data_IF_912441910697
#
_entry.id   IF_912441910697
#
_cell.length_a   1.000
_cell.length_b   1.000
_cell.length_c   1.000
_cell.angle_alpha   90.00
_cell.angle_beta   90.00
_cell.angle_gamma   90.00
#
_symmetry.space_group_name_H-M   'P 1'
#
loop_
_entity.id
_entity.type
_entity.pdbx_description
1 polymer ?
#
# COMPACT_ATOMS: atom_id res chain seq x y z
N UNK A 1 -12.79 25.06 -10.60
CA UNK A 1 -14.04 24.63 -9.66
C UNK A 1 -14.08 26.46 -9.31
N UNK A 2 -14.82 26.83 -9.02
CA UNK A 2 -15.82 28.18 -7.96
C UNK A 2 -15.51 27.86 -6.76
N UNK A 3 -15.36 28.81 -5.85
CA UNK A 3 -15.92 28.98 -4.13
C UNK A 3 -17.57 28.25 -4.24
N UNK A 4 -18.46 29.26 -4.54
CA UNK A 4 -19.61 28.64 -4.83
C UNK A 4 -19.97 27.60 -4.92
N UNK A 5 -19.64 26.83 -5.88
CA UNK A 5 -19.65 25.33 -6.24
C UNK A 5 -18.88 24.66 -5.08
N UNK A 6 -17.70 24.52 -4.46
CA UNK A 6 -17.25 23.86 -3.50
C UNK A 6 -18.32 24.44 -2.34
N UNK A 7 -18.84 25.42 -1.57
CA UNK A 7 -19.19 25.55 -0.84
C UNK A 7 -20.89 24.44 -0.74
N UNK A 8 -21.62 24.84 -1.87
CA UNK A 8 -22.67 23.87 -2.39
C UNK A 8 -21.87 22.65 -1.98
N UNK A 9 -21.23 21.93 -2.12
CA UNK A 9 -20.76 20.36 -1.82
C UNK A 9 -20.16 20.12 -0.11
N UNK A 10 -19.62 21.14 0.38
CA UNK A 10 -19.38 21.29 1.65
C UNK A 10 -20.65 21.39 1.98
N UNK A 11 -22.18 22.11 1.93
CA UNK A 11 -23.02 21.65 2.25
C UNK A 11 -23.93 20.56 2.27
N UNK A 12 -23.76 20.08 1.00
CA UNK A 12 -24.34 18.52 0.91
C UNK A 12 -23.98 17.72 1.90
N UNK A 13 -22.44 17.36 1.68
CA UNK A 13 -21.74 16.60 3.46
C UNK A 13 -22.30 17.14 4.85
N UNK A 14 -22.51 18.45 4.88
CA UNK A 14 -23.10 18.45 6.16
C UNK A 14 -24.84 18.22 6.16
N UNK A 15 -25.49 18.39 5.43
CA UNK A 15 -26.70 17.64 5.34
C UNK A 15 -26.90 16.32 5.19
N UNK A 16 -26.37 15.71 4.37
CA UNK A 16 -26.11 14.21 4.19
C UNK A 16 -26.45 13.44 6.18
N UNK A 17 -27.25 12.53 5.98
CA UNK A 17 -27.08 11.57 7.02
C UNK A 17 -26.67 9.99 6.52
N UNK A 18 -25.90 9.61 7.56
CA UNK A 18 -25.65 8.00 7.22
C UNK A 18 -27.07 7.24 7.31
N UNK A 19 -27.07 5.71 6.85
CA UNK A 19 -27.65 4.99 7.09
C UNK A 19 -28.86 4.66 8.75
N UNK A 20 -28.02 5.23 9.29
CA UNK A 20 -28.63 5.15 10.85
C UNK A 20 -29.71 6.81 11.15
N UNK A 21 -29.20 7.99 10.32
CA UNK A 21 -29.79 9.33 10.38
C UNK A 21 -29.06 10.76 11.26
N UNK A 22 -26.90 9.42 11.27
CA UNK A 22 -26.45 10.59 12.01
C UNK A 22 -25.59 11.41 11.67
N UNK A 23 -25.36 12.59 11.69
CA UNK A 23 -24.56 13.39 10.39
C UNK A 23 -23.18 12.56 10.33
N UNK A 24 -22.96 13.26 8.75
CA UNK A 24 -21.33 11.95 8.44
C UNK A 24 -20.50 12.66 9.48
N UNK A 25 -19.68 11.53 9.51
CA UNK A 25 -18.12 12.22 10.38
C UNK A 25 -17.19 12.73 10.08
N UNK A 26 -17.52 13.65 8.60
CA UNK A 26 -16.26 14.47 7.84
C UNK A 26 -15.32 15.00 8.68
N UNK A 27 -13.86 14.78 8.89
CA UNK A 27 -12.60 15.96 9.24
C UNK A 27 -12.53 17.07 8.40
N UNK A 28 -12.18 16.98 7.18
CA UNK A 28 -11.65 18.04 5.77
C UNK A 28 -12.29 17.00 4.55
N UNK A 29 -12.49 17.96 3.43
CA UNK A 29 -12.15 18.19 2.14
C UNK A 29 -11.82 19.46 1.57
N UNK A 30 -10.95 18.65 0.52
CA UNK A 30 -9.78 19.26 0.09
C UNK A 30 -9.88 19.19 -1.25
N UNK A 31 -9.90 20.80 -2.42
CA UNK A 31 -9.88 20.06 -3.85
C UNK A 31 -8.82 21.12 -3.98
N UNK A 32 -7.97 20.74 -4.62
CA UNK A 32 -6.67 21.20 -5.37
C UNK A 32 -6.69 21.10 -7.04
N UNK A 33 -6.74 21.84 -7.62
CA UNK A 33 -6.21 21.42 -8.97
C UNK A 33 -4.84 23.11 -9.50
N UNK A 34 -4.45 23.20 -10.68
CA UNK A 34 -2.80 24.00 -10.51
C UNK A 34 -2.94 25.58 -10.03
N UNK A 35 -4.31 26.00 -9.81
CA UNK A 35 -4.32 27.31 -9.73
C UNK A 35 -4.98 27.62 -8.56
N UNK A 36 -6.22 26.80 -8.08
CA UNK A 36 -7.32 26.75 -6.90
C UNK A 36 -6.89 25.56 -5.94
N UNK A 37 -7.06 26.26 -4.61
CA UNK A 37 -7.02 25.13 -3.33
C UNK A 37 -7.98 25.59 -2.51
N UNK A 38 -8.89 24.48 -2.43
CA UNK A 38 -10.39 24.68 -1.81
C UNK A 38 -10.01 23.74 -0.38
N UNK A 39 -10.48 24.29 1.00
CA UNK A 39 -10.33 23.80 1.91
C UNK A 39 -11.21 23.98 3.03
N UNK A 40 -12.39 22.93 3.42
CA UNK A 40 -13.52 22.93 4.66
C UNK A 40 -12.74 22.56 5.57
N UNK A 41 -12.77 23.01 6.70
CA UNK A 41 -12.81 21.70 8.04
C UNK A 41 -13.93 21.73 8.79
N UNK A 42 -14.61 20.28 8.78
CA UNK A 42 -15.68 20.61 9.46
C UNK A 42 -15.60 19.75 11.12
N UNK A 43 -14.43 20.03 11.21
CA UNK A 43 -14.39 20.13 12.86
C UNK A 43 -13.09 20.56 13.38
N UNK A 44 -12.55 20.87 14.34
CA UNK A 44 -11.08 21.30 14.94
C UNK A 44 -10.29 20.15 15.30
N UNK A 45 -10.43 19.06 14.57
CA UNK A 45 -9.43 17.71 14.98
C UNK A 45 -8.19 18.39 14.15
N UNK A 46 -7.33 17.77 14.91
CA UNK A 46 -5.45 18.00 14.89
C UNK A 46 -4.73 16.51 14.90
N UNK A 47 -5.68 15.61 15.29
CA UNK A 47 -5.17 14.00 14.90
C UNK A 47 -4.79 13.21 13.75
N UNK A 48 -3.76 12.30 13.84
CA UNK A 48 -3.18 12.06 12.21
C UNK A 48 -4.56 11.13 12.14
N UNK A 49 -5.19 11.39 10.75
CA UNK A 49 -5.62 10.32 10.32
C UNK A 49 -5.25 9.11 9.79
N UNK A 50 -5.79 7.52 10.13
CA UNK A 50 -5.63 6.46 9.59
C UNK A 50 -6.00 6.34 8.22
N UNK A 51 -4.96 6.70 7.27
CA UNK A 51 -5.35 6.20 5.76
C UNK A 51 -5.85 5.04 5.39
N UNK A 52 -5.42 4.27 5.81
CA UNK A 52 -6.25 2.64 5.58
C UNK A 52 -5.21 2.44 4.22
N UNK A 53 -5.81 2.11 2.90
CA UNK A 53 -5.75 1.54 2.12
C UNK A 53 -4.87 2.42 0.86
N UNK A 54 -4.49 3.45 1.39
CA UNK A 54 -4.36 4.88 0.55
C UNK A 54 -2.75 4.59 0.87
N UNK A 55 -2.31 4.33 2.07
CA UNK A 55 -0.95 3.77 2.18
C UNK A 55 -0.66 2.90 0.89
N UNK A 56 -1.38 2.16 0.31
CA UNK A 56 -0.89 1.41 -0.73
C UNK A 56 -0.32 2.25 -2.40
N UNK A 57 -0.95 3.29 -2.30
CA UNK A 57 -0.29 4.64 -3.36
C UNK A 57 0.71 5.06 -2.65
N UNK A 58 1.74 5.27 -1.65
CA UNK A 58 2.67 5.86 -0.98
C UNK A 58 3.77 4.55 -1.17
N UNK A 59 3.72 3.01 -0.99
CA UNK A 59 4.14 1.99 -1.24
C UNK A 59 4.14 1.65 -2.77
N UNK A 60 3.68 2.28 -4.13
CA UNK A 60 3.55 2.51 -5.22
C UNK A 60 4.68 3.28 -6.11
N UNK A 61 4.38 4.50 -5.11
CA UNK A 61 5.75 5.45 -5.47
C UNK A 61 7.08 5.48 -5.47
N UNK A 62 7.10 4.21 -4.11
CA UNK A 62 8.51 4.34 -3.46
C UNK A 62 8.86 2.89 -4.57
N UNK A 63 8.44 1.76 -5.39
CA UNK A 63 8.51 1.20 -6.00
C UNK A 63 9.18 2.05 -7.38
N UNK A 64 8.58 3.27 -8.16
CA UNK A 64 8.65 4.09 -9.06
C UNK A 64 9.90 4.80 -8.43
N UNK A 65 10.32 5.24 -7.40
CA UNK A 65 11.53 5.59 -6.94
C UNK A 65 12.43 4.66 -6.92
N UNK A 66 12.70 3.92 -6.75
CA UNK A 66 13.34 2.58 -6.39
C UNK A 66 13.52 2.25 -7.93
N UNK A 67 12.86 2.52 -9.32
CA UNK A 67 12.92 1.88 -10.41
C UNK A 67 13.93 3.16 -10.97
N UNK A 68 13.42 4.16 -10.81
CA UNK A 68 14.15 5.53 -10.85
C UNK A 68 15.68 5.48 -10.81
N UNK A 69 15.79 5.14 -9.13
CA UNK A 69 17.07 5.15 -8.70
C UNK A 69 18.30 4.31 -9.23
N UNK A 70 17.29 3.10 -9.75
CA UNK A 70 18.20 1.76 -9.91
C UNK A 70 18.79 1.74 -11.84
N UNK A 71 18.04 2.44 -12.52
CA UNK A 71 18.22 3.59 -13.64
C UNK A 71 19.58 4.30 -13.90
N UNK A 72 19.39 4.78 -12.92
CA UNK A 72 20.25 5.76 -12.62
C UNK A 72 21.82 5.09 -12.20
N UNK A 73 21.72 3.85 -12.24
CA UNK A 73 22.61 3.11 -11.07
C UNK A 73 22.91 3.14 -10.10
N UNK A 74 22.07 3.64 -9.27
CA UNK A 74 22.29 3.46 -7.64
C UNK A 74 22.03 2.11 -7.15
N UNK A 75 21.29 1.47 -7.65
CA UNK A 75 20.95 0.33 -7.11
C UNK A 75 21.14 -0.82 -8.51
N UNK A 76 20.37 -2.27 -7.92
CA UNK A 76 20.85 -3.27 -9.19
C UNK A 76 19.48 -2.86 -9.81
N UNK A 77 19.32 -3.45 -11.02
CA UNK A 77 18.08 -3.62 -12.08
C UNK A 77 16.92 -3.87 -10.64
N UNK A 78 16.20 -2.69 -10.43
CA UNK A 78 14.41 -3.28 -10.35
C UNK A 78 13.67 -2.47 -10.70
N UNK A 79 12.54 -3.25 -11.50
CA UNK A 79 11.17 -2.68 -12.03
C UNK A 79 10.02 -3.68 -11.78
N UNK A 80 9.19 -3.29 -12.56
CA UNK A 80 7.50 -4.35 -12.30
C UNK A 80 8.02 -5.96 -12.62
N UNK A 81 8.99 -6.32 -13.56
CA UNK A 81 9.12 -7.58 -13.96
C UNK A 81 10.38 -8.15 -12.78
N UNK A 82 10.68 -7.83 -12.41
CA UNK A 82 11.62 -8.05 -11.29
C UNK A 82 10.65 -9.08 -10.43
N UNK A 83 11.37 -10.19 -10.32
CA UNK A 83 11.34 -11.51 -9.80
C UNK A 83 11.49 -11.60 -8.74
N UNK A 84 10.31 -11.83 -7.66
CA UNK A 84 10.50 -11.03 -5.88
C UNK A 84 11.33 -12.22 -4.98
N UNK A 85 10.99 -13.74 -6.14
CA UNK A 85 11.86 -15.27 -4.99
C UNK A 85 13.14 -14.95 -4.64
N UNK A 86 13.84 -14.57 -5.54
CA UNK A 86 15.33 -14.36 -5.36
C UNK A 86 16.00 -13.37 -4.51
N UNK A 87 14.79 -12.31 -4.16
CA UNK A 87 15.12 -11.57 -3.02
C UNK A 87 14.84 -12.02 -1.86
N UNK A 88 13.76 -12.72 -1.95
CA UNK A 88 13.14 -13.19 -0.25
C UNK A 88 13.32 -14.58 -0.27
N UNK A 89 13.78 -15.62 -0.55
CA UNK A 89 14.38 -16.60 -0.72
C UNK A 89 14.62 -17.17 0.91
N UNK A 90 15.45 -16.37 1.20
CA UNK A 90 15.99 -16.44 2.77
C UNK A 90 15.31 -15.87 4.18
N UNK A 91 14.42 -15.40 3.38
CA UNK A 91 13.94 -14.96 5.08
C UNK A 91 12.49 -15.63 5.37
N UNK A 92 11.80 -17.23 4.60
CA UNK A 92 10.97 -17.35 4.94
C UNK A 92 10.89 -19.37 5.12
N UNK A 93 10.59 -19.64 5.63
CA UNK A 93 10.15 -21.25 5.72
C UNK A 93 9.18 -21.59 5.00
N UNK A 94 9.19 -22.63 4.04
CA UNK A 94 8.58 -23.22 3.07
C UNK A 94 7.47 -24.58 3.46
N UNK A 95 6.95 -24.26 4.02
CA UNK A 95 6.39 -25.81 4.69
C UNK A 95 5.21 -26.62 3.31
N UNK A 96 4.59 -25.56 2.83
CA UNK A 96 3.74 -26.08 1.41
C UNK A 96 4.26 -25.66 0.13
N UNK A 97 4.94 -26.67 -0.36
CA UNK A 97 6.44 -27.10 -1.55
C UNK A 97 5.37 -26.84 -2.76
N UNK A 98 4.39 -26.93 -3.09
CA UNK A 98 3.45 -27.16 -4.17
C UNK A 98 3.44 -25.93 -4.30
N UNK A 99 3.53 -25.09 -3.39
CA UNK A 99 3.60 -22.97 -4.02
C UNK A 99 4.73 -22.61 -4.80
N UNK A 100 6.02 -23.45 -4.56
CA UNK A 100 6.99 -23.26 -5.13
C UNK A 100 7.27 -22.61 -6.50
N UNK A 101 6.61 -23.36 -7.43
CA UNK A 101 5.96 -23.26 -8.67
C UNK A 101 5.27 -21.68 -8.69
N UNK A 102 4.78 -21.30 -8.06
CA UNK A 102 3.91 -20.29 -8.37
C UNK A 102 5.03 -19.15 -7.54
N UNK A 103 5.56 -19.27 -6.61
CA UNK A 103 6.04 -18.36 -5.67
C UNK A 103 7.48 -17.52 -6.64
N UNK A 104 8.22 -18.58 -7.20
CA UNK A 104 9.12 -18.80 -8.12
C UNK A 104 8.89 -17.62 -9.89
N UNK A 105 7.51 -17.39 -10.22
CA UNK A 105 6.99 -16.67 -10.97
C UNK A 105 6.26 -15.20 -10.43
N UNK A 106 6.06 -15.01 -9.26
CA UNK A 106 5.60 -14.37 -9.07
C UNK A 106 6.71 -12.57 -8.97
N UNK A 107 6.61 -11.58 -9.20
CA UNK A 107 7.06 -10.59 -9.98
C UNK A 107 6.54 -9.34 -9.09
N UNK A 108 7.03 -7.83 -9.06
CA UNK A 108 6.65 -6.80 -8.26
C UNK A 108 5.49 -6.44 -8.69
N UNK A 109 4.90 -6.46 -10.48
CA UNK A 109 3.59 -6.00 -10.85
C UNK A 109 2.38 -6.82 -9.96
N UNK A 110 2.94 -8.01 -10.06
CA UNK A 110 1.87 -8.86 -9.25
C UNK A 110 1.26 -8.62 -7.86
N UNK A 111 2.12 -8.26 -7.17
CA UNK A 111 1.96 -8.04 -5.92
C UNK A 111 1.01 -6.27 -5.73
N UNK A 112 1.81 -5.31 -6.92
CA UNK A 112 0.67 -4.36 -6.92
C UNK A 112 -0.62 -3.94 -7.58
N UNK A 113 -1.11 -5.24 -8.83
CA UNK A 113 -1.76 -5.56 -9.14
C UNK A 113 -3.18 -5.91 -8.76
N UNK A 114 -2.50 -6.67 -7.13
CA UNK A 114 -3.26 -7.50 -6.64
C UNK A 114 -3.45 -9.38 -7.37
N UNK A 115 -2.59 -9.74 -8.27
CA UNK A 115 -2.80 -11.05 -8.68
C UNK A 115 -1.98 -11.77 -8.70
N UNK A 116 -1.68 -12.21 -7.56
CA UNK A 116 -0.90 -13.14 -6.62
C UNK A 116 -1.24 -14.71 -7.22
N UNK A 117 -2.39 -14.83 -6.92
CA UNK A 117 -2.99 -16.55 -7.56
C UNK A 117 -3.78 -16.83 -6.56
N UNK A 118 -3.79 -16.43 -5.20
CA UNK A 118 -4.57 -16.87 -4.10
C UNK A 118 -5.91 -16.82 -4.59
N UNK A 119 -6.74 -17.95 -4.09
CA UNK A 119 -7.85 -17.64 -4.06
C UNK A 119 -9.09 -17.35 -2.78
N UNK A 120 -7.95 -17.08 -1.98
CA UNK A 120 -8.83 -16.45 -0.44
C UNK A 120 -8.04 -14.83 -0.68
N UNK A 121 -9.04 -14.05 0.42
CA UNK A 121 -8.38 -12.99 0.97
C UNK A 121 -7.51 -13.07 2.45
N UNK A 122 -6.14 -12.62 2.41
CA UNK A 122 -5.04 -12.80 3.35
C UNK A 122 -4.90 -11.08 4.00
N UNK A 123 -4.47 -11.27 5.27
CA UNK A 123 -3.67 -10.14 5.49
C UNK A 123 -4.58 -9.59 6.39
N UNK A 124 -6.05 -9.64 6.30
CA UNK A 124 -7.21 -8.83 7.18
C UNK A 124 -6.77 -9.26 8.48
N UNK A 125 -7.51 -7.70 8.74
CA UNK A 125 -7.19 -7.53 10.55
C UNK A 125 -7.24 -9.15 11.41
N UNK A 126 -8.47 -9.38 11.22
CA UNK A 126 -8.82 -10.68 11.74
C UNK A 126 -7.66 -12.27 11.69
N UNK A 127 -7.24 -11.86 10.18
CA UNK A 127 -6.29 -13.11 9.55
C UNK A 127 -5.11 -13.19 10.70
N UNK A 128 -4.62 -11.25 11.50
CA UNK A 128 -3.15 -11.26 11.81
C UNK A 128 -3.24 -10.85 13.23
N UNK A 129 -4.50 -11.29 13.42
CA UNK A 129 -4.79 -10.20 15.21
C UNK A 129 -3.64 -10.89 16.33
N UNK A 130 -3.58 -12.45 16.11
CA UNK A 130 -3.09 -13.10 17.23
C UNK A 130 -1.97 -13.38 16.53
N UNK A 131 -1.37 -13.14 15.80
CA UNK A 131 0.01 -13.81 14.54
C UNK A 131 1.33 -13.05 15.10
N UNK A 132 2.36 -13.39 15.34
CA UNK A 132 3.53 -12.58 15.49
C UNK A 132 3.69 -11.95 14.45
N UNK A 133 4.11 -11.15 14.18
CA UNK A 133 4.73 -10.38 12.92
C UNK A 133 5.58 -10.70 12.20
N UNK A 134 6.68 -11.40 12.33
CA UNK A 134 7.64 -12.77 12.11
C UNK A 134 7.22 -13.65 11.12
N UNK A 135 5.78 -13.94 11.71
CA UNK A 135 5.32 -14.75 11.02
C UNK A 135 4.65 -14.87 9.53
N UNK A 136 4.35 -13.25 9.30
CA UNK A 136 3.45 -13.08 8.27
C UNK A 136 4.19 -13.50 6.73
N UNK A 137 5.24 -13.45 6.58
CA UNK A 137 5.92 -13.82 5.47
C UNK A 137 5.72 -15.32 5.15
N UNK A 138 5.44 -16.15 6.25
CA UNK A 138 5.15 -17.65 6.63
C UNK A 138 4.32 -18.05 5.70
N UNK A 139 2.77 -17.34 7.02
CA UNK A 139 1.16 -16.91 6.19
C UNK A 139 0.99 -16.77 5.13
N UNK A 140 1.62 -15.98 4.37
CA UNK A 140 1.73 -15.65 2.54
C UNK A 140 2.02 -16.70 2.36
N UNK A 141 3.74 -16.95 2.18
CA UNK A 141 3.76 -18.10 1.12
C UNK A 141 3.10 -19.19 1.50
N UNK A 142 3.28 -20.07 2.61
CA UNK A 142 2.33 -20.78 2.79
C UNK A 142 0.92 -21.25 2.92
N UNK A 143 0.44 -20.04 2.50
CA UNK A 143 -1.58 -20.16 2.04
C UNK A 143 -1.72 -20.47 0.69
N UNK A 144 -1.99 -21.60 0.13
CA UNK A 144 -2.87 -22.56 -0.89
C UNK A 144 -2.55 -21.65 -2.18
N UNK A 145 -1.51 -21.55 -3.45
CA UNK A 145 -2.23 -20.79 -4.40
C UNK A 145 -2.87 -21.23 -5.45
N UNK A 146 -3.67 -21.01 -6.00
CA UNK A 146 -4.50 -21.69 -7.00
C UNK A 146 -3.99 -21.48 -8.28
N UNK A 147 -4.40 -19.86 -8.84
CA UNK A 147 -4.00 -19.87 -10.30
C UNK A 147 -2.56 -18.85 -10.14
N UNK A 148 -2.42 -18.91 -11.63
CA UNK A 148 -1.20 -18.52 -11.86
C UNK A 148 -1.10 -17.04 -11.84
N UNK A 149 0.56 -16.79 -11.29
CA UNK A 149 0.47 -14.90 -10.99
C UNK A 149 0.14 -14.26 -12.37
N UNK A 150 -0.64 -12.86 -11.72
CA UNK A 150 -1.41 -12.39 -13.06
C UNK A 150 -2.76 -12.74 -13.92
N UNK A 151 -3.25 -14.06 -13.90
CA UNK A 151 -4.17 -14.45 -14.12
C UNK A 151 -5.46 -14.14 -12.87
N UNK A 152 -5.87 -14.09 -11.99
CA UNK A 152 -6.71 -13.77 -11.05
C UNK A 152 -6.38 -12.49 -10.27
N UNK A 153 -7.62 -11.71 -10.29
CA UNK A 153 -7.20 -10.76 -9.33
C UNK A 153 -8.01 -10.83 -8.27
N UNK A 154 -7.18 -10.35 -7.06
CA UNK A 154 -8.32 -10.76 -5.72
C UNK A 154 -7.61 -9.46 -4.82
N UNK A 155 -8.41 -8.82 -4.13
CA UNK A 155 -7.85 -7.55 -3.61
C UNK A 155 -7.67 -8.51 -2.17
N UNK A 156 -6.12 -8.02 -2.11
CA UNK A 156 -6.15 -8.32 -0.58
C UNK A 156 -5.04 -7.59 -0.07
N UNK A 157 -4.38 -7.62 1.34
CA UNK A 157 -3.42 -6.90 1.58
C UNK A 157 -1.82 -7.32 1.83
N UNK A 158 -2.18 -8.67 1.43
CA UNK A 158 -0.54 -9.78 1.43
C UNK A 158 0.01 -9.41 0.21
N UNK A 159 -0.51 -8.68 -0.61
CA UNK A 159 0.62 -8.09 -2.06
C UNK A 159 0.85 -7.02 -1.53
N UNK A 160 0.72 -5.95 -1.09
CA UNK A 160 1.19 -4.90 -0.13
C UNK A 160 1.67 -5.00 0.81
N UNK A 161 1.52 -5.72 1.90
CA UNK A 161 3.10 -6.47 2.66
C UNK A 161 4.10 -7.04 2.09
N UNK A 162 3.96 -7.98 0.81
CA UNK A 162 5.12 -8.74 0.26
C UNK A 162 6.02 -7.71 -0.48
N UNK A 163 5.16 -6.10 -0.89
CA UNK A 163 6.17 -4.76 -1.49
C UNK A 163 6.90 -4.57 -0.46
N UNK A 164 6.55 -3.77 0.41
CA UNK A 164 7.24 -3.84 1.80
C UNK A 164 8.50 -4.82 1.89
N UNK A 165 8.21 -6.34 2.12
CA UNK A 165 8.78 -6.84 2.48
C UNK A 165 10.45 -6.87 1.47
N UNK A 166 9.66 -7.02 0.02
CA UNK A 166 10.50 -7.00 -1.12
C UNK A 166 11.14 -5.77 -1.32
N UNK A 167 10.69 -4.44 -0.91
CA UNK A 167 11.79 -3.45 -1.26
C UNK A 167 12.70 -3.12 -0.08
N UNK A 168 12.09 -3.42 1.02
CA UNK A 168 13.18 -4.01 2.52
C UNK A 168 14.77 -4.28 2.23
N UNK A 169 14.50 -5.69 1.73
CA UNK A 169 15.19 -6.59 1.20
C UNK A 169 16.35 -6.35 0.08
N UNK A 170 15.21 -5.53 -0.88
CA UNK A 170 16.05 -5.40 -1.69
C UNK A 170 17.30 -3.99 -1.39
N UNK A 171 16.72 -3.18 -0.85
CA UNK A 171 17.30 -1.82 -0.46
C UNK A 171 18.60 -2.30 0.68
N UNK A 172 17.97 -3.52 1.40
CA UNK A 172 19.30 -3.68 2.57
C UNK A 172 19.43 -2.38 3.38
N UNK A 173 18.20 -1.86 3.81
CA UNK A 173 17.95 -0.50 4.90
C UNK A 173 16.70 -0.69 4.98
N UNK A 174 16.25 0.23 6.21
CA UNK A 174 15.26 -0.04 6.68
C UNK A 174 14.28 0.96 5.55
N UNK A 175 12.89 0.11 5.70
CA UNK A 175 12.07 0.67 4.37
C UNK A 175 11.92 2.43 4.80
N UNK A 176 11.24 2.86 6.26
CA UNK A 176 11.14 3.73 6.66
C UNK A 176 11.90 5.12 6.33
N UNK A 177 13.14 5.20 6.83
CA UNK A 177 14.13 5.69 6.92
C UNK A 177 14.47 5.85 5.10
N UNK A 178 14.46 4.80 4.03
CA UNK A 178 14.42 5.53 2.79
C UNK A 178 13.03 5.74 2.10
N UNK A 179 12.13 5.68 2.87
CA UNK A 179 10.78 6.47 2.74
C UNK A 179 10.94 7.96 3.00
N UNK A 180 11.54 8.15 4.32
CA UNK A 180 11.58 9.52 4.94
C UNK A 180 12.21 10.15 4.15
N UNK A 181 14.01 9.72 3.58
CA UNK A 181 14.35 10.51 2.85
C UNK A 181 14.24 10.45 1.28
N UNK A 182 13.69 9.81 0.83
CA UNK A 182 13.32 9.99 -0.90
C UNK A 182 12.07 10.14 -1.22
N UNK A 183 10.89 10.21 -0.22
CA UNK A 183 9.74 10.31 -0.15
C UNK A 183 9.02 11.51 0.98
N UNK A 184 9.35 11.44 1.72
CA UNK A 184 8.31 12.13 2.66
C UNK A 184 8.84 13.08 3.43
N UNK A 185 10.51 13.31 3.62
CA UNK A 185 11.15 14.82 3.41
C UNK A 185 11.17 16.25 2.38
N UNK A 186 11.43 15.47 1.10
CA UNK A 186 11.15 16.34 -0.40
C UNK A 186 9.57 16.66 -0.38
N UNK A 187 8.61 16.24 0.23
CA UNK A 187 7.40 17.19 0.44
C UNK A 187 6.25 17.79 1.30
N UNK A 188 7.88 17.68 2.63
CA UNK A 188 7.52 18.59 3.72
C UNK A 188 6.66 18.19 4.48
N UNK A 189 6.51 16.50 4.50
CA UNK A 189 5.88 15.72 5.25
C UNK A 189 6.50 14.95 6.60
N UNK A 190 6.65 15.51 7.79
CA UNK A 190 7.02 15.42 9.15
C UNK A 190 6.35 14.84 9.89
N UNK A 191 4.67 15.17 9.92
CA UNK A 191 4.02 14.52 10.76
C UNK A 191 3.29 12.79 10.38
N UNK A 192 3.75 12.01 10.61
CA UNK A 192 3.48 10.65 10.31
C UNK A 192 3.57 9.95 11.45
N UNK A 193 2.79 8.76 11.30
CA UNK A 193 3.20 7.42 11.59
C UNK A 193 2.98 5.88 10.97
N UNK A 194 3.88 5.09 10.92
CA UNK A 194 4.28 4.16 9.83
C UNK A 194 3.89 2.87 10.92
#
# INVERSE_FOLDING_TARGET
MNQEKFDEIVKRFKETKDNKGNNLNMHYLLIKDDENCFVHRFNNRTEKSDIRSISKTVMTLLVGIVNRLSKEGKYPKFDDETYIYPIIKDIFNLTNGENIKYIEKLQVKHLMTHTMGYDKILMMRDDIKDMDPDDYVDFIMNSPIVYEPGEYYLYSNAGFYMLSVVLQEFLGEDLLEFADRELFRPLDIEDYQW
#
